data_IF_170110241612
#
_entry.id   IF_170110241612
#
_cell.length_a   1.000
_cell.length_b   1.000
_cell.length_c   1.000
_cell.angle_alpha   90.00
_cell.angle_beta   90.00
_cell.angle_gamma   90.00
#
_symmetry.space_group_name_H-M   'P 1'
#
loop_
_entity.id
_entity.type
_entity.pdbx_description
1 polymer ?
#
# COMPACT_ATOMS: atom_id res chain seq x y z
N UNK A 1 -5.62 21.15 -2.65
CA UNK A 1 -5.19 20.77 -1.52
C UNK A 1 -5.31 19.08 -1.03
N UNK A 2 -4.59 18.46 -0.81
CA UNK A 2 -4.34 17.06 -0.39
C UNK A 2 -4.03 16.68 1.40
N UNK A 3 -5.01 16.16 1.50
CA UNK A 3 -5.36 15.66 3.12
C UNK A 3 -4.95 14.14 3.10
N UNK A 4 -3.89 13.68 3.83
CA UNK A 4 -3.33 12.14 3.76
C UNK A 4 -3.88 11.94 4.83
N UNK A 5 -5.29 11.54 5.33
CA UNK A 5 -6.43 10.94 6.01
C UNK A 5 -7.10 9.39 6.19
N UNK A 6 -5.93 8.94 5.27
CA UNK A 6 -6.10 7.71 4.99
C UNK A 6 -7.70 7.01 4.23
N UNK A 7 -7.66 6.10 3.50
CA UNK A 7 -8.10 5.34 2.40
C UNK A 7 -9.67 5.28 3.15
N UNK A 8 -9.97 5.01 4.26
CA UNK A 8 -11.70 4.96 4.28
C UNK A 8 -11.88 6.31 4.38
N UNK A 9 -11.05 7.07 5.08
CA UNK A 9 -11.56 8.64 5.33
C UNK A 9 -11.86 9.42 3.80
N UNK A 10 -11.17 9.20 3.17
CA UNK A 10 -10.99 9.79 1.56
C UNK A 10 -12.21 9.29 0.71
N UNK A 11 -12.15 7.79 1.04
CA UNK A 11 -13.63 7.34 0.44
C UNK A 11 -14.82 8.08 1.24
N UNK A 12 -15.26 7.95 2.33
CA UNK A 12 -16.43 9.06 3.13
C UNK A 12 -16.46 10.26 2.74
N UNK A 13 -15.39 11.35 2.05
CA UNK A 13 -15.16 12.53 2.13
C UNK A 13 -15.84 12.81 0.44
N UNK A 14 -15.18 11.97 -0.18
CA UNK A 14 -15.92 12.12 -1.62
C UNK A 14 -17.28 11.92 -1.74
N UNK A 15 -18.02 10.71 -0.67
CA UNK A 15 -19.60 9.79 -0.87
C UNK A 15 -20.46 11.22 -0.19
N UNK A 16 -19.73 11.69 1.34
CA UNK A 16 -20.06 13.39 1.50
C UNK A 16 -19.92 14.50 0.58
N UNK A 17 -19.35 14.67 -0.49
CA UNK A 17 -18.92 15.64 -1.49
C UNK A 17 -18.33 16.95 -0.72
N UNK A 18 -17.68 16.61 0.21
CA UNK A 18 -16.58 17.47 0.71
C UNK A 18 -15.04 17.49 0.17
N UNK A 19 -14.82 16.67 -0.51
CA UNK A 19 -13.40 16.90 -1.52
C UNK A 19 -13.66 16.36 -2.71
N UNK A 20 -13.01 17.02 -3.83
CA UNK A 20 -13.50 17.30 -5.49
C UNK A 20 -12.81 15.56 -6.05
N UNK A 21 -11.51 15.02 -4.61
CA UNK A 21 -11.41 13.34 -5.37
C UNK A 21 -11.21 12.66 -3.85
N UNK A 22 -11.33 11.93 -3.83
CA UNK A 22 -10.92 10.73 -3.22
C UNK A 22 -9.49 10.26 -3.42
N UNK A 23 -8.81 9.07 -2.50
CA UNK A 23 -8.03 8.22 -2.82
C UNK A 23 -7.68 7.30 -1.42
N UNK A 24 -7.19 5.99 -2.29
CA UNK A 24 -6.97 4.57 -1.95
C UNK A 24 -6.32 4.14 -2.33
N UNK A 25 -5.21 2.67 -2.09
CA UNK A 25 -4.78 2.22 -2.11
C UNK A 25 -5.36 0.76 -1.77
N UNK A 26 -6.93 0.53 -1.79
CA UNK A 26 -7.80 -0.65 -1.82
C UNK A 26 -8.67 -0.10 -2.72
N UNK A 27 -9.27 -1.11 -3.77
CA UNK A 27 -10.45 -0.70 -4.49
C UNK A 27 -11.69 -0.44 -3.63
N UNK A 28 -12.58 0.10 -4.26
CA UNK A 28 -13.85 0.44 -3.89
C UNK A 28 -14.52 -0.85 -3.43
N UNK A 29 -14.96 -1.52 -2.33
CA UNK A 29 -16.48 -2.14 -2.56
C UNK A 29 -17.65 -2.18 -2.88
N UNK A 30 -18.34 -3.18 -3.49
CA UNK A 30 -19.19 -3.03 -4.34
C UNK A 30 -20.60 -2.22 -3.17
N UNK A 31 -21.12 -1.86 -2.02
CA UNK A 31 -21.03 -1.11 -1.09
C UNK A 31 -20.71 0.48 -1.20
N UNK A 32 -19.36 0.37 -1.23
CA UNK A 32 -19.23 1.81 -1.15
C UNK A 32 -19.05 2.40 -2.95
N UNK A 33 -19.11 1.37 -3.76
CA UNK A 33 -19.29 2.04 -5.69
C UNK A 33 -20.88 2.21 -5.50
N UNK A 34 -22.01 1.48 -4.25
CA UNK A 34 -23.11 2.12 -4.44
C UNK A 34 -22.87 3.59 -3.85
N UNK A 35 -22.35 3.71 -2.44
CA UNK A 35 -22.23 5.23 -1.87
C UNK A 35 -21.55 6.31 -3.04
N UNK A 36 -20.67 5.85 -3.16
CA UNK A 36 -19.87 6.90 -4.47
C UNK A 36 -21.03 6.78 -6.12
N UNK A 37 -21.87 6.61 -6.12
CA UNK A 37 -22.66 6.47 -7.50
C UNK A 37 -22.52 7.32 -8.68
N UNK A 38 -21.74 6.67 -9.64
CA UNK A 38 -21.13 7.29 -10.64
C UNK A 38 -19.61 8.02 -10.28
N UNK A 39 -19.21 7.37 -9.46
CA UNK A 39 -17.83 7.52 -9.17
C UNK A 39 -16.78 6.48 -9.83
N UNK A 40 -15.72 7.26 -10.94
CA UNK A 40 -14.40 6.36 -11.47
C UNK A 40 -13.60 6.00 -10.63
N UNK A 41 -12.80 5.49 -11.39
CA UNK A 41 -11.71 4.97 -10.52
C UNK A 41 -10.47 4.89 -11.60
N UNK A 42 -9.18 5.90 -10.97
CA UNK A 42 -8.32 6.00 -11.74
C UNK A 42 -7.05 5.47 -11.26
N UNK A 43 -6.37 4.50 -11.83
CA UNK A 43 -4.89 4.31 -11.00
C UNK A 43 -3.91 5.50 -10.89
N UNK A 44 -3.18 6.37 -9.85
CA UNK A 44 -2.11 7.13 -10.12
C UNK A 44 -0.80 6.37 -10.03
N UNK A 45 -0.58 5.51 -9.21
CA UNK A 45 0.62 4.94 -8.94
C UNK A 45 0.35 3.54 -8.58
N UNK A 46 1.83 2.78 -8.48
CA UNK A 46 2.14 1.75 -8.20
C UNK A 46 3.08 1.65 -7.23
N UNK A 47 2.69 1.31 -5.67
CA UNK A 47 2.86 1.28 -4.62
C UNK A 47 3.86 0.27 -3.35
N UNK A 48 4.58 -0.50 -3.81
CA UNK A 48 5.35 -1.32 -2.70
C UNK A 48 4.84 -1.54 -1.09
N UNK A 49 3.92 -1.90 -0.30
CA UNK A 49 4.47 -2.04 0.95
C UNK A 49 5.15 -2.99 1.88
N UNK A 50 5.82 -2.34 2.65
CA UNK A 50 7.18 -2.95 2.83
C UNK A 50 6.76 -3.19 4.63
N UNK A 51 7.55 -4.71 5.19
CA UNK A 51 7.62 -4.75 6.47
C UNK A 51 8.77 -4.16 6.98
N UNK A 52 8.79 -3.34 8.32
CA UNK A 52 9.94 -2.33 8.69
C UNK A 52 9.63 -2.98 10.08
N UNK A 53 11.07 -2.51 10.35
CA UNK A 53 11.26 -2.86 11.82
C UNK A 53 12.45 -2.09 12.44
N UNK A 54 12.60 -2.28 13.60
CA UNK A 54 13.58 -2.13 14.68
C UNK A 54 14.10 -2.94 15.75
N UNK A 55 15.46 -3.69 15.48
CA UNK A 55 15.64 -4.76 16.17
C UNK A 55 17.35 -4.37 16.56
N UNK A 56 17.26 -3.81 17.93
CA UNK A 56 18.70 -3.44 18.13
C UNK A 56 19.53 -4.76 18.63
N UNK A 57 20.32 -5.15 18.08
CA UNK A 57 21.45 -6.74 18.41
C UNK A 57 21.93 -6.16 19.68
N UNK A 58 22.89 -4.78 19.95
CA UNK A 58 23.39 -4.87 20.83
C UNK A 58 23.84 -2.68 20.54
N UNK A 59 24.28 -2.44 21.53
CA UNK A 59 24.67 -0.93 21.66
C UNK A 59 25.32 -0.79 20.04
N UNK A 60 25.80 -1.42 19.53
CA UNK A 60 26.29 -0.88 18.51
C UNK A 60 26.24 -1.55 17.17
N UNK A 61 25.25 -2.51 17.03
CA UNK A 61 24.99 -3.60 15.95
C UNK A 61 22.93 -3.69 16.00
N UNK A 62 22.81 -2.85 14.76
CA UNK A 62 21.64 -3.71 14.18
C UNK A 62 21.35 -3.79 12.76
N UNK A 63 20.35 -5.03 13.04
CA UNK A 63 20.17 -5.39 11.35
C UNK A 63 19.55 -4.50 10.51
N UNK A 64 20.16 -3.52 9.70
CA UNK A 64 19.60 -2.83 8.57
C UNK A 64 19.28 -2.66 7.69
N UNK A 65 19.02 -3.59 7.63
CA UNK A 65 18.30 -4.44 5.93
C UNK A 65 18.17 -6.13 5.72
N UNK A 66 17.14 -6.62 5.10
CA UNK A 66 17.38 -7.99 4.86
C UNK A 66 17.26 -9.32 5.78
N UNK A 67 16.47 -8.69 7.15
CA UNK A 67 15.82 -10.18 7.27
C UNK A 67 14.77 -10.59 6.61
N UNK A 68 15.11 -11.89 6.51
CA UNK A 68 14.24 -12.93 5.55
C UNK A 68 12.88 -13.10 5.97
N UNK A 69 11.71 -13.00 5.58
CA UNK A 69 10.14 -13.19 5.81
C UNK A 69 9.75 -13.95 5.36
N UNK A 70 8.85 -15.01 4.98
CA UNK A 70 7.59 -15.50 4.21
C UNK A 70 6.50 -15.39 4.78
N UNK A 71 5.14 -14.95 3.98
CA UNK A 71 4.07 -14.88 4.20
C UNK A 71 3.46 -15.71 5.77
N UNK A 72 3.96 -16.85 6.07
CA UNK A 72 3.46 -17.90 7.19
C UNK A 72 4.18 -17.21 8.34
N UNK A 73 5.26 -16.80 8.63
CA UNK A 73 6.11 -16.26 9.32
C UNK A 73 5.59 -14.77 9.87
N UNK A 74 5.13 -13.63 8.77
CA UNK A 74 5.01 -12.90 9.12
C UNK A 74 3.64 -12.95 9.94
N UNK A 75 2.80 -13.58 9.25
CA UNK A 75 1.20 -13.78 9.56
C UNK A 75 1.72 -14.30 11.26
N UNK A 76 2.57 -14.99 11.35
CA UNK A 76 2.63 -15.80 12.75
C UNK A 76 2.88 -14.43 13.70
N UNK A 77 3.94 -13.73 13.03
CA UNK A 77 4.20 -12.32 14.29
C UNK A 77 2.99 -11.43 14.51
N UNK A 78 2.35 -10.88 13.05
CA UNK A 78 1.28 -9.91 13.29
C UNK A 78 0.33 -10.20 13.78
N UNK A 79 0.02 -11.61 14.22
CA UNK A 79 -1.28 -12.07 15.18
C UNK A 79 -0.73 -12.82 16.74
N UNK A 80 0.36 -12.69 17.16
CA UNK A 80 0.99 -13.07 18.05
C UNK A 80 1.45 -14.24 18.43
N UNK A 81 1.41 -15.23 17.33
CA UNK A 81 1.69 -16.48 17.62
C UNK A 81 3.24 -16.87 17.71
N UNK A 82 3.84 -15.80 17.11
CA UNK A 82 5.63 -15.84 17.09
C UNK A 82 5.53 -14.15 18.10
N UNK A 83 6.91 -14.61 19.10
CA UNK A 83 6.15 -13.55 20.29
C UNK A 83 7.70 -12.87 20.41
N UNK A 84 8.92 -13.82 19.90
CA UNK A 84 10.12 -12.92 20.03
C UNK A 84 11.14 -12.99 19.10
N UNK A 85 12.10 -12.74 18.97
CA UNK A 85 12.64 -12.39 17.31
C UNK A 85 14.05 -13.24 17.49
N UNK A 86 14.02 -14.20 18.52
CA UNK A 86 14.90 -15.40 18.37
C UNK A 86 13.90 -17.08 18.16
N UNK A 87 12.49 -16.97 17.50
CA UNK A 87 11.74 -17.91 17.35
C UNK A 87 12.39 -18.96 16.53
N UNK A 88 12.45 -20.29 16.63
CA UNK A 88 12.84 -20.63 15.73
C UNK A 88 12.67 -20.73 14.53
N UNK A 89 11.17 -20.07 13.75
CA UNK A 89 10.66 -19.95 12.52
C UNK A 89 11.70 -18.88 11.65
N UNK A 90 11.75 -18.04 12.50
CA UNK A 90 11.83 -16.52 12.28
C UNK A 90 14.09 -17.04 12.02
N UNK A 91 14.75 -17.55 13.14
CA UNK A 91 15.63 -17.92 12.99
C UNK A 91 16.18 -18.75 11.39
N UNK A 92 15.34 -19.83 11.49
CA UNK A 92 15.44 -20.63 10.52
C UNK A 92 15.37 -20.23 8.57
N UNK A 93 14.25 -19.06 8.89
CA UNK A 93 14.70 -18.56 7.73
C UNK A 93 16.17 -17.14 7.36
N UNK A 94 16.95 -17.09 8.58
CA UNK A 94 17.60 -15.92 8.60
C UNK A 94 19.30 -16.58 8.65
N UNK A 95 19.59 -18.00 8.53
CA UNK A 95 20.40 -18.47 9.16
C UNK A 95 21.66 -18.40 8.49
N UNK A 96 21.28 -17.88 7.13
CA UNK A 96 22.58 -17.84 6.04
C UNK A 96 22.44 -15.87 5.45
N UNK A 97 21.31 -15.65 5.99
CA UNK A 97 21.35 -13.91 5.61
C UNK A 97 22.03 -12.86 6.76
N UNK A 98 21.90 -13.30 8.04
CA UNK A 98 22.60 -12.15 9.02
C UNK A 98 24.63 -12.97 8.96
N UNK A 99 25.12 -11.91 9.41
CA UNK A 99 26.39 -11.62 9.19
C UNK A 99 27.20 -12.76 10.39
N UNK A 100 28.03 -13.37 10.14
CA UNK A 100 28.92 -14.25 11.22
C UNK A 100 28.90 -13.90 12.13
N UNK A 101 28.18 -14.77 13.30
CA UNK A 101 28.74 -13.96 14.73
C UNK A 101 27.37 -12.87 15.36
N UNK A 102 26.13 -12.96 14.64
CA UNK A 102 25.47 -12.18 14.76
C UNK A 102 24.22 -13.58 15.34
N UNK A 103 23.57 -12.99 16.20
CA UNK A 103 22.26 -14.20 16.47
C UNK A 103 20.99 -12.82 16.47
N UNK A 104 20.26 -13.49 16.58
CA UNK A 104 18.45 -12.93 16.44
C UNK A 104 18.07 -12.93 18.29
N UNK A 105 17.72 -11.05 18.57
CA UNK A 105 17.64 -11.62 20.20
C UNK A 105 16.53 -12.21 20.97
N UNK A 106 16.70 -12.40 21.70
CA UNK A 106 15.78 -12.52 22.58
C UNK A 106 14.30 -12.05 22.94
N UNK A 107 14.57 -10.65 22.41
CA UNK A 107 13.45 -9.79 23.18
C UNK A 107 12.10 -9.76 22.39
N UNK A 108 10.90 -9.54 23.03
CA UNK A 108 9.75 -9.53 22.37
C UNK A 108 9.77 -8.36 21.35
N UNK A 109 8.48 -9.17 20.54
CA UNK A 109 8.34 -8.43 18.95
C UNK A 109 7.17 -7.67 20.21
N UNK A 110 7.15 -6.42 19.46
CA UNK A 110 5.74 -5.43 19.37
C UNK A 110 5.59 -5.24 18.12
N UNK A 111 4.04 -5.54 17.65
CA UNK A 111 3.88 -5.06 16.68
C UNK A 111 3.28 -3.80 16.32
N UNK A 112 3.34 -3.62 15.30
CA UNK A 112 2.79 -1.45 14.95
C UNK A 112 1.79 -1.98 13.86
N UNK A 113 0.72 -1.72 14.14
CA UNK A 113 -0.71 -1.32 12.79
C UNK A 113 -1.17 -0.10 13.02
N UNK A 114 -1.65 -0.06 11.87
CA UNK A 114 -2.56 1.31 11.31
C UNK A 114 -3.74 1.63 12.75
N UNK A 115 -4.08 3.14 13.18
CA UNK A 115 -5.30 3.19 14.01
C UNK A 115 -6.20 3.34 12.89
N UNK A 116 -5.68 4.17 11.91
CA UNK A 116 -7.68 4.61 10.47
C UNK A 116 -7.07 3.66 9.55
N UNK A 117 -8.78 3.58 9.13
CA UNK A 117 -9.17 2.70 7.70
C UNK A 117 -8.16 3.10 6.44
N UNK A 118 -7.09 2.13 6.56
CA UNK A 118 -5.87 2.34 5.99
C UNK A 118 -6.19 1.19 4.20
N UNK A 119 -6.23 1.78 3.39
CA UNK A 119 -5.39 0.80 2.27
C UNK A 119 -4.71 0.11 2.53
N UNK A 120 -3.54 0.90 2.79
CA UNK A 120 -1.96 0.17 2.86
C UNK A 120 -2.16 -1.06 4.03
N UNK A 121 -3.56 -1.30 4.76
CA UNK A 121 -3.96 -2.02 5.44
C UNK A 121 -4.91 -3.11 4.89
N UNK A 122 -5.24 -2.85 4.02
CA UNK A 122 -6.31 -3.76 2.78
C UNK A 122 -5.05 -4.57 2.35
N UNK A 123 -4.13 -3.99 2.14
CA UNK A 123 -3.09 -4.45 1.05
C UNK A 123 -2.28 -5.43 1.56
N UNK A 124 -1.63 -5.06 2.90
CA UNK A 124 -0.97 -6.01 3.74
C UNK A 124 -1.76 -7.18 4.55
N UNK A 125 -3.12 -6.46 5.12
CA UNK A 125 -3.98 -8.06 5.24
C UNK A 125 -4.47 -9.08 3.88
N UNK A 126 -4.38 -8.64 3.23
CA UNK A 126 -4.23 -9.26 1.97
C UNK A 126 -3.05 -10.29 1.68
N UNK A 127 -2.18 -9.66 1.86
CA UNK A 127 -1.01 -10.32 1.40
C UNK A 127 -1.13 -11.46 2.94
N UNK A 128 -1.35 -11.53 4.09
CA UNK A 128 -1.49 -12.02 5.10
C UNK A 128 -2.27 -13.26 5.18
N UNK A 129 -3.46 -13.10 4.31
CA UNK A 129 -3.78 -14.30 4.44
C UNK A 129 -3.71 -15.01 2.81
N UNK A 130 -2.69 -14.85 2.07
CA UNK A 130 -2.18 -15.65 1.67
C UNK A 130 -1.10 -16.80 2.34
N UNK A 131 -1.39 -16.84 3.45
CA UNK A 131 -1.16 -17.85 4.41
C UNK A 131 -2.16 -18.70 5.19
N UNK A 132 -1.93 -19.80 5.61
CA UNK A 132 -2.91 -20.45 6.19
C UNK A 132 -3.45 -20.53 7.46
N UNK A 133 -2.65 -19.17 8.71
CA UNK A 133 -2.52 -19.45 9.86
C UNK A 133 -2.87 -17.96 10.24
N UNK A 134 -2.83 -17.00 9.57
CA UNK A 134 -3.62 -15.75 9.40
C UNK A 134 -5.29 -15.42 9.38
N UNK A 135 -5.75 -15.09 10.67
CA UNK A 135 -6.74 -14.90 11.20
C UNK A 135 -7.80 -13.90 10.95
N UNK A 136 -6.71 -13.10 10.62
CA UNK A 136 -7.97 -11.40 10.19
C UNK A 136 -8.49 -11.17 9.69
N UNK A 137 -8.12 -12.14 7.92
CA UNK A 137 -9.05 -11.98 6.80
C UNK A 137 -8.40 -10.44 6.09
N UNK A 138 -8.72 -9.56 4.78
CA UNK A 138 -8.44 -8.74 4.31
C UNK A 138 -9.58 -7.82 4.70
N UNK A 139 -8.86 -6.73 5.32
CA UNK A 139 -9.70 -5.72 5.66
C UNK A 139 -9.13 -3.67 5.81
N UNK A 140 -10.01 -3.44 5.50
CA UNK A 140 -9.27 -1.94 5.61
C UNK A 140 -8.97 -1.46 7.13
N UNK A 141 -10.10 -2.07 7.73
CA UNK A 141 -10.31 -1.85 9.11
C UNK A 141 -9.55 -2.44 10.07
N UNK A 142 -8.63 -1.69 11.16
CA UNK A 142 -8.14 -2.59 12.01
C UNK A 142 -8.72 -3.36 13.36
N UNK A 143 -9.35 -2.92 13.42
CA UNK A 143 -10.49 -3.48 13.88
C UNK A 143 -11.28 -4.93 14.17
N UNK A 144 -11.05 -5.15 12.90
CA UNK A 144 -11.43 -6.73 12.17
C UNK A 144 -9.99 -7.36 12.38
N UNK A 145 -8.86 -7.37 12.10
CA UNK A 145 -7.84 -7.84 11.76
C UNK A 145 -7.33 -8.72 13.19
N UNK A 146 -6.72 -9.68 12.98
CA UNK A 146 -6.36 -10.37 14.57
C UNK A 146 -5.03 -9.61 15.44
N UNK A 147 -4.68 -8.87 15.42
CA UNK A 147 -3.52 -8.26 15.64
C UNK A 147 -3.22 -8.92 16.85
N UNK A 148 -1.72 -8.88 16.79
CA UNK A 148 -1.16 -9.38 18.19
C UNK A 148 -1.17 -8.76 20.00
N UNK A 149 -1.81 -9.33 20.62
CA UNK A 149 -2.12 -9.18 21.94
C UNK A 149 -0.59 -7.66 22.40
N UNK A 150 -1.44 -6.89 22.77
CA UNK A 150 -0.39 -5.39 22.88
C UNK A 150 0.32 -4.97 21.98
N UNK A 151 -0.07 -5.33 20.45
CA UNK A 151 0.14 -4.43 19.51
C UNK A 151 -0.14 -2.91 19.49
N UNK A 152 0.31 -1.79 18.75
CA UNK A 152 0.50 -0.42 18.94
C UNK A 152 -0.14 -0.41 17.86
N UNK A 153 -1.06 0.85 17.77
CA UNK A 153 -2.38 1.45 16.97
C UNK A 153 -1.55 2.33 16.40
N UNK A 154 -1.11 3.31 15.33
CA UNK A 154 -0.34 4.34 14.88
C UNK A 154 -1.04 5.17 14.03
N UNK A 155 -1.41 6.70 13.85
CA UNK A 155 -2.30 7.17 12.16
C UNK A 155 -1.30 7.51 11.59
N UNK A 156 -1.91 6.60 10.23
CA UNK A 156 -0.86 7.05 9.44
C UNK A 156 0.29 6.01 8.78
N UNK A 157 0.56 6.17 7.78
CA UNK A 157 2.41 5.27 7.52
C UNK A 157 2.98 6.08 8.23
N UNK A 158 3.07 7.81 8.15
CA UNK A 158 3.94 8.22 9.40
C UNK A 158 3.77 8.03 10.76
N UNK A 159 2.55 7.46 11.34
CA UNK A 159 2.86 7.60 12.91
C UNK A 159 3.48 6.14 12.80
N UNK A 160 3.16 5.00 11.81
CA UNK A 160 3.52 3.43 12.08
C UNK A 160 5.37 4.04 11.80
N UNK A 161 5.71 4.51 11.05
CA UNK A 161 7.30 4.52 10.79
C UNK A 161 7.43 5.53 12.28
N UNK A 162 7.23 6.41 12.10
CA UNK A 162 7.45 7.03 13.60
C UNK A 162 7.63 6.36 15.02
N UNK A 163 6.66 5.11 15.15
CA UNK A 163 6.64 4.56 16.02
C UNK A 163 7.50 3.30 15.89
N UNK A 164 7.81 2.49 14.88
CA UNK A 164 9.04 1.64 14.45
C UNK A 164 10.40 2.24 14.84
N UNK A 165 10.63 3.53 14.36
CA UNK A 165 11.84 4.10 14.42
C UNK A 165 12.52 4.57 15.92
N UNK A 166 11.43 4.55 16.59
CA UNK A 166 11.58 4.95 17.99
C UNK A 166 11.31 4.02 18.65
N UNK A 167 10.85 3.18 18.91
CA UNK A 167 10.37 2.01 19.81
C UNK A 167 10.85 1.08 19.82
N UNK A 168 12.27 0.55 19.90
CA UNK A 168 12.59 -0.94 19.95
C UNK A 168 11.90 -2.17 20.08
N UNK A 169 12.64 -3.03 19.10
CA UNK A 169 12.28 -4.22 18.63
C UNK A 169 10.44 -4.33 18.33
N UNK A 170 10.22 -3.35 17.83
CA UNK A 170 9.41 -3.46 16.77
C UNK A 170 9.26 -3.92 15.03
N UNK A 171 7.92 -4.04 15.24
CA UNK A 171 7.85 -4.26 13.66
C UNK A 171 6.68 -3.94 12.79
N UNK A 172 6.20 -3.32 11.68
CA UNK A 172 4.78 -3.11 11.18
C UNK A 172 5.28 -2.77 9.53
N UNK A 173 4.56 -2.52 9.26
CA UNK A 173 4.35 -2.31 7.64
C UNK A 173 3.58 -1.11 7.37
N UNK A 174 4.77 -0.04 6.45
CA UNK A 174 4.34 0.88 5.90
C UNK A 174 4.76 1.19 3.99
N UNK A 175 4.19 2.20 3.52
CA UNK A 175 4.62 1.63 1.68
C UNK A 175 6.32 2.50 1.84
N UNK A 176 6.55 2.02 1.40
CA UNK A 176 8.43 2.03 0.61
C UNK A 176 8.97 3.29 0.71
N UNK A 177 8.44 4.23 0.58
CA UNK A 177 8.78 5.45 0.66
C UNK A 177 9.17 6.16 1.88
N UNK A 178 7.98 5.81 2.68
CA UNK A 178 8.09 5.59 4.30
C UNK A 178 9.66 5.49 5.15
N UNK A 179 9.51 3.90 4.48
CA UNK A 179 10.81 3.56 5.10
C UNK A 179 12.42 3.99 4.38
N UNK A 180 12.90 4.55 3.48
CA UNK A 180 13.42 4.48 2.63
C UNK A 180 13.85 6.21 2.64
N UNK A 181 13.64 6.95 2.42
CA UNK A 181 13.28 8.96 3.01
C UNK A 181 13.27 8.73 4.51
N UNK A 182 13.17 8.26 5.55
CA UNK A 182 13.10 8.46 6.95
C UNK A 182 14.88 8.48 7.23
N UNK A 183 15.10 9.56 8.11
CA UNK A 183 16.54 9.60 8.77
C UNK A 183 16.62 9.75 9.69
N UNK A 184 17.69 8.29 10.18
CA UNK A 184 17.97 7.34 9.21
C UNK A 184 16.93 6.63 8.63
N UNK A 185 17.25 5.97 7.22
CA UNK A 185 16.55 4.72 6.65
C UNK A 185 16.22 3.92 7.72
N UNK A 186 14.75 3.74 7.98
CA UNK A 186 14.31 2.40 8.14
C UNK A 186 14.82 0.73 7.69
N UNK A 187 15.27 -0.24 8.99
CA UNK A 187 15.22 -1.64 8.35
C UNK A 187 14.23 -2.33 8.12
N UNK A 188 13.94 -2.84 7.01
CA UNK A 188 12.82 -3.36 6.78
C UNK A 188 13.59 -5.11 5.67
N UNK A 189 12.66 -5.36 5.54
CA UNK A 189 12.50 -7.36 5.88
C UNK A 189 12.15 -7.35 3.71
N UNK A 190 13.58 -8.25 3.79
CA UNK A 190 13.31 -9.39 2.50
C UNK A 190 12.28 -10.08 2.42
N UNK A 191 10.98 -10.42 1.63
CA UNK A 191 10.12 -11.09 1.16
C UNK A 191 10.21 -12.09 0.47
N UNK A 192 9.91 -13.33 0.70
CA UNK A 192 9.41 -14.35 -0.10
C UNK A 192 8.77 -14.56 -0.82
N UNK A 193 8.98 -14.40 -1.92
CA UNK A 193 7.45 -14.80 -3.14
C UNK A 193 7.97 -15.97 -3.55
N UNK A 194 6.49 -16.98 -3.38
CA UNK A 194 6.31 -18.27 -3.93
C UNK A 194 6.31 -18.03 -4.86
N UNK A 195 5.33 -17.96 -5.52
CA UNK A 195 5.11 -16.97 -7.15
C UNK A 195 5.78 -16.98 -8.11
N UNK A 196 6.77 -15.92 -7.68
CA UNK A 196 7.84 -15.06 -8.65
C UNK A 196 9.41 -15.47 -8.63
N UNK A 197 9.07 -16.56 -8.68
CA UNK A 197 10.60 -17.74 -9.03
C UNK A 197 10.72 -17.81 -7.17
N UNK A 198 10.69 -18.25 -6.75
CA UNK A 198 10.66 -18.51 -5.07
C UNK A 198 12.00 -18.03 -4.95
N UNK A 199 12.22 -16.68 -4.01
CA UNK A 199 13.14 -15.95 -3.53
C UNK A 199 13.11 -15.00 -2.67
N UNK A 200 13.86 -14.47 -1.68
CA UNK A 200 13.96 -13.37 -0.92
C UNK A 200 13.85 -11.90 -1.47
N UNK A 201 12.69 -11.54 -1.42
CA UNK A 201 13.12 -10.29 -2.46
C UNK A 201 12.80 -8.91 -1.84
N UNK A 202 14.15 -8.07 -2.20
CA UNK A 202 14.04 -6.71 -2.00
C UNK A 202 13.01 -5.49 -2.02
N UNK A 203 12.27 -5.46 -1.70
CA UNK A 203 11.38 -3.95 -1.40
C UNK A 203 11.90 -2.38 -2.58
N UNK A 204 12.72 -2.77 -3.75
CA UNK A 204 13.29 -1.90 -4.55
C UNK A 204 12.37 -1.54 -5.74
N UNK A 205 12.52 -0.09 -6.38
CA UNK A 205 11.66 -0.05 -7.63
C UNK A 205 11.70 -0.81 -8.70
N UNK A 206 12.69 -1.52 -8.68
CA UNK A 206 13.13 -2.75 -9.79
C UNK A 206 12.21 -3.93 -9.61
N UNK A 207 12.37 -4.27 -8.85
CA UNK A 207 11.41 -5.37 -8.03
C UNK A 207 9.86 -5.29 -7.78
N UNK A 208 9.49 -3.58 -7.47
CA UNK A 208 8.28 -3.64 -7.06
C UNK A 208 7.22 -3.49 -8.76
N UNK A 209 7.88 -3.08 -9.91
CA UNK A 209 7.33 -3.02 -11.15
C UNK A 209 7.44 -4.07 -11.79
N UNK A 210 7.81 -5.26 -11.43
CA UNK A 210 8.02 -6.09 -12.13
C UNK A 210 6.44 -7.37 -11.52
N UNK A 211 6.03 -7.07 -10.42
CA UNK A 211 4.94 -7.14 -10.30
C UNK A 211 3.82 -6.81 -10.89
N UNK A 212 3.80 -5.30 -12.11
CA UNK A 212 2.84 -4.99 -12.93
C UNK A 212 2.95 -5.30 -14.50
N UNK A 213 3.63 -6.47 -14.83
CA UNK A 213 4.18 -6.85 -15.56
C UNK A 213 3.05 -7.72 -16.67
N UNK A 214 2.62 -8.71 -15.92
CA UNK A 214 1.78 -9.47 -16.25
C UNK A 214 0.34 -9.14 -15.51
N UNK A 215 -0.08 -7.81 -16.10
CA UNK A 215 -1.75 -7.25 -15.67
C UNK A 215 -2.58 -8.47 -15.50
N UNK A 216 -3.54 -8.12 -15.28
CA UNK A 216 -5.35 -9.00 -16.07
C UNK A 216 -6.18 -7.88 -16.64
N UNK A 217 -6.70 -8.23 -17.45
CA UNK A 217 -7.51 -6.84 -18.32
C UNK A 217 -7.92 -6.12 -17.44
N UNK A 218 -7.58 -4.41 -16.88
CA UNK A 218 -8.35 -3.34 -16.49
C UNK A 218 -9.86 -2.87 -16.71
N UNK A 219 -10.37 -3.28 -15.80
CA UNK A 219 -11.58 -2.84 -15.70
C UNK A 219 -12.01 -1.28 -16.47
N UNK A 220 -13.29 -0.95 -17.02
CA UNK A 220 -13.29 0.70 -17.29
C UNK A 220 -13.10 1.68 -16.08
N UNK A 221 -12.63 2.63 -15.86
CA UNK A 221 -13.16 3.50 -14.23
C UNK A 221 -14.30 3.43 -13.56
N UNK A 222 -15.20 2.96 -14.63
CA UNK A 222 -16.64 2.79 -13.36
C UNK A 222 -16.34 1.28 -13.24
N UNK A 223 -15.58 0.49 -13.86
CA UNK A 223 -15.70 -0.98 -13.10
C UNK A 223 -15.72 -1.22 -12.14
N UNK A 224 -15.67 -2.72 -11.53
CA UNK A 224 -14.98 -3.34 -10.87
C UNK A 224 -13.52 -3.54 -10.01
N UNK A 225 -12.78 -2.55 -10.01
CA UNK A 225 -11.53 -3.02 -9.50
C UNK A 225 -11.04 -4.14 -8.26
N UNK A 226 -11.85 -4.54 -7.68
CA UNK A 226 -11.60 -5.36 -6.47
C UNK A 226 -11.13 -6.77 -7.00
N UNK A 227 -10.93 -7.48 -8.45
CA UNK A 227 -10.12 -7.92 -9.34
C UNK A 227 -9.10 -7.96 -9.30
N UNK A 228 -8.52 -7.11 -9.24
CA UNK A 228 -7.14 -6.25 -9.76
C UNK A 228 -6.21 -6.96 -8.18
N UNK A 229 -5.52 -7.82 -8.62
CA UNK A 229 -4.17 -7.97 -7.64
C UNK A 229 -2.77 -8.38 -8.11
N UNK A 230 -2.36 -7.61 -7.16
CA UNK A 230 -0.84 -7.32 -7.61
C UNK A 230 0.27 -8.16 -6.39
N UNK A 231 -0.16 -8.63 -5.57
CA UNK A 231 0.29 -9.85 -4.32
C UNK A 231 0.25 -10.91 -5.05
N UNK A 232 2.03 -11.11 -5.07
CA UNK A 232 2.20 -12.86 -5.05
C UNK A 232 2.25 -12.79 -6.64
N UNK A 233 2.44 -12.31 -7.32
CA UNK A 233 2.35 -12.28 -8.90
C UNK A 233 3.16 -13.23 -9.25
N UNK A 234 3.24 -14.09 -10.26
CA UNK A 234 3.72 -14.88 -11.18
C UNK A 234 5.50 -14.34 -11.62
N UNK A 235 5.22 -13.22 -11.63
CA UNK A 235 6.63 -12.36 -12.30
C UNK A 235 7.73 -12.45 -11.92
N UNK A 236 8.82 -13.34 -12.48
CA UNK A 236 9.87 -13.53 -11.59
C UNK A 236 10.99 -12.57 -10.95
N UNK A 237 11.16 -12.94 -9.70
CA UNK A 237 11.43 -11.09 -9.50
C UNK A 237 10.94 -10.16 -8.96
N UNK A 238 9.44 -10.55 -8.95
CA UNK A 238 8.09 -9.01 -8.47
C UNK A 238 8.22 -9.69 -6.62
N UNK A 239 8.78 -8.31 -6.17
CA UNK A 239 8.16 -7.90 -5.07
C UNK A 239 6.93 -8.51 -4.38
N UNK A 240 6.88 -9.36 -3.58
CA UNK A 240 5.15 -10.12 -3.04
C UNK A 240 4.08 -9.16 -2.85
N UNK A 241 4.66 -7.65 -2.17
CA UNK A 241 3.30 -6.62 -1.59
C UNK A 241 3.66 -5.20 -2.45
N UNK A 242 2.59 -5.43 -3.72
CA UNK A 242 2.45 -4.24 -4.59
C UNK A 242 1.10 -3.58 -4.60
N UNK A 243 0.48 -2.99 -5.02
CA UNK A 243 -1.00 -1.94 -5.15
C UNK A 243 -0.53 -1.07 -5.98
N UNK A 244 -1.57 -0.91 -6.76
CA UNK A 244 -2.12 0.50 -7.02
C UNK A 244 -2.51 1.42 -5.95
N UNK A 245 -2.44 2.56 -6.20
CA UNK A 245 -3.24 3.38 -5.33
C UNK A 245 -4.01 3.74 -6.41
N UNK A 246 -5.34 4.08 -6.19
CA UNK A 246 -6.61 4.86 -7.02
C UNK A 246 -6.91 6.55 -6.19
N UNK A 247 -7.02 7.07 -7.57
CA UNK A 247 -7.84 8.42 -6.85
C UNK A 247 -9.32 8.25 -7.70
N UNK A 248 -10.51 8.77 -7.01
CA UNK A 248 -11.83 8.44 -7.25
C UNK A 248 -12.55 9.77 -7.12
N UNK A 249 -13.34 9.82 -8.17
CA UNK A 249 -13.99 11.61 -8.42
C UNK A 249 -15.42 11.23 -9.48
N UNK A 250 -16.09 12.16 -9.30
CA UNK A 250 -17.38 11.84 -9.79
C UNK A 250 -17.03 12.14 -11.47
N UNK A 251 -17.93 11.04 -12.37
CA UNK A 251 -17.91 11.06 -13.81
C UNK A 251 -18.48 12.47 -14.36
N UNK A 252 -19.67 13.08 -13.54
CA UNK A 252 -20.36 14.04 -13.36
C UNK A 252 -19.68 15.47 -12.25
N UNK A 253 -18.99 16.23 -12.81
CA UNK A 253 -18.45 17.17 -11.61
C UNK A 253 -19.54 18.37 -11.34
N UNK A 254 -21.06 18.56 -12.11
CA UNK A 254 -21.72 18.98 -11.44
C UNK A 254 -22.64 19.18 -10.17
N UNK A 255 -22.37 17.81 -9.90
CA UNK A 255 -22.93 17.13 -8.82
C UNK A 255 -22.66 17.64 -7.38
N UNK A 256 -21.64 17.95 -7.65
CA UNK A 256 -21.33 19.53 -6.00
C UNK A 256 -22.04 20.42 -6.06
N UNK A 257 -22.82 20.88 -7.38
CA UNK A 257 -23.63 21.93 -7.03
C UNK A 257 -22.85 23.23 -6.97
N UNK A 258 -23.39 24.36 -6.41
CA UNK A 258 -22.21 25.27 -6.56
C UNK A 258 -20.83 25.85 -6.00
N UNK A 259 -20.59 24.50 -5.65
CA UNK A 259 -18.95 24.78 -4.86
C UNK A 259 -18.14 24.14 -6.01
N UNK A 260 -18.38 23.72 -6.91
CA UNK A 260 -17.73 23.12 -8.64
C UNK A 260 -18.40 24.28 -9.61
N UNK A 261 -17.36 25.22 -9.70
CA UNK A 261 -17.35 26.07 -11.50
C UNK A 261 -16.89 25.16 -12.13
N UNK A 262 -17.25 25.31 -14.06
CA UNK A 262 -16.80 24.95 -14.36
C UNK A 262 -15.22 25.28 -14.85
N UNK A 263 -14.68 26.43 -14.35
CA UNK A 263 -13.26 26.44 -13.94
C UNK A 263 -12.31 25.12 -12.82
N UNK A 264 -13.25 25.20 -11.77
CA UNK A 264 -12.70 24.48 -11.20
C UNK A 264 -12.68 23.23 -11.87
N UNK A 265 -13.46 22.69 -11.90
CA UNK A 265 -13.94 21.33 -13.00
C UNK A 265 -12.21 21.00 -14.06
N UNK A 266 -12.25 22.12 -14.97
CA UNK A 266 -11.27 22.46 -15.47
C UNK A 266 -10.06 21.84 -15.15
N UNK A 267 -9.73 22.65 -13.97
CA UNK A 267 -8.71 22.38 -13.54
C UNK A 267 -8.29 21.12 -12.86
N UNK A 268 -9.25 20.47 -11.96
CA UNK A 268 -9.30 18.92 -11.66
C UNK A 268 -9.24 18.45 -12.62
N UNK A 269 -9.51 18.26 -14.02
CA UNK A 269 -9.88 17.52 -15.32
C UNK A 269 -7.79 17.47 -15.77
N UNK A 270 -7.42 18.77 -15.93
CA UNK A 270 -5.71 18.95 -15.79
C UNK A 270 -5.05 18.44 -15.16
N UNK A 271 -5.19 18.26 -13.74
CA UNK A 271 -5.10 18.11 -12.89
C UNK A 271 -4.58 16.25 -12.74
N UNK A 272 -5.73 15.71 -13.15
CA UNK A 272 -5.83 14.43 -13.38
C UNK A 272 -4.95 13.86 -14.60
N UNK A 273 -5.30 14.67 -15.48
CA UNK A 273 -4.08 14.18 -17.00
C UNK A 273 -2.87 14.62 -16.74
N UNK A 274 -2.49 15.75 -16.05
CA UNK A 274 -0.82 15.50 -15.19
C UNK A 274 -0.77 14.18 -14.50
N UNK A 275 -1.43 13.86 -13.23
CA UNK A 275 -0.77 13.10 -12.63
C UNK A 275 -0.78 11.80 -13.29
N UNK A 276 -1.39 11.66 -14.53
CA UNK A 276 -1.09 10.16 -15.20
C UNK A 276 -0.28 10.26 -16.49
N UNK A 277 0.07 11.52 -16.44
CA UNK A 277 1.27 11.95 -17.86
C UNK A 277 2.29 12.52 -16.78
N UNK A 278 2.79 13.86 -16.94
CA UNK A 278 4.26 14.51 -16.47
C UNK A 278 4.16 14.00 -15.08
N UNK A 279 3.18 13.76 -14.35
CA UNK A 279 3.59 13.37 -12.82
C UNK A 279 4.18 12.03 -12.24
N UNK A 280 3.64 11.73 -13.34
CA UNK A 280 4.72 10.09 -13.55
C UNK A 280 6.00 9.99 -13.27
N UNK A 281 6.50 10.99 -13.93
CA UNK A 281 8.07 11.49 -13.21
C UNK A 281 8.69 11.51 -12.05
N UNK A 282 7.14 12.28 -11.11
CA UNK A 282 7.97 12.39 -9.84
C UNK A 282 7.58 11.20 -8.90
N UNK A 283 6.70 10.01 -9.68
CA UNK A 283 6.54 8.57 -8.92
C UNK A 283 8.13 8.20 -7.81
N UNK A 284 9.12 8.02 -9.65
CA UNK A 284 9.74 7.59 -9.35
C UNK A 284 11.40 8.43 -7.97
N UNK A 285 11.29 9.81 -7.69
CA UNK A 285 11.85 10.36 -6.94
C UNK A 285 11.14 10.28 -5.22
N UNK A 286 9.84 9.68 -5.28
CA UNK A 286 8.98 9.11 -4.09
C UNK A 286 8.79 7.86 -4.26
N UNK A 287 9.83 6.81 -4.51
CA UNK A 287 9.89 5.62 -4.67
C UNK A 287 8.44 4.77 -4.64
N UNK A 288 7.66 5.84 -5.82
CA UNK A 288 6.78 4.91 -6.59
C UNK A 288 7.07 4.35 -7.76
N UNK A 289 6.27 3.02 -8.28
CA UNK A 289 6.66 2.97 -9.71
C UNK A 289 5.54 3.51 -10.27
N UNK A 290 6.07 4.11 -11.92
CA UNK A 290 5.57 4.86 -12.63
C UNK A 290 5.00 3.36 -13.31
N UNK A 291 3.35 3.97 -13.67
CA UNK A 291 2.49 3.42 -14.41
C UNK A 291 2.64 2.60 -15.28
N UNK A 292 2.23 1.40 -15.72
CA UNK A 292 2.58 0.86 -17.50
C UNK A 292 1.48 1.70 -18.83
N UNK A 293 2.19 1.77 -19.76
CA UNK A 293 1.39 2.14 -20.71
C UNK A 293 0.17 1.45 -20.59
N UNK A 294 -0.49 0.39 -20.78
CA UNK A 294 -1.35 -0.16 -20.87
C UNK A 294 -2.45 0.65 -19.30
N UNK A 295 -2.19 1.05 -18.44
CA UNK A 295 -2.67 1.78 -17.40
C UNK A 295 -2.48 3.37 -17.69
N UNK A 296 -1.76 3.60 -18.28
CA UNK A 296 -2.13 4.58 -18.52
C UNK A 296 -2.78 4.95 -19.88
N UNK A 297 -3.51 4.73 -20.58
CA UNK A 297 -4.24 4.37 -21.47
C UNK A 297 -5.55 4.10 -21.29
N UNK A 298 -5.67 3.17 -20.36
CA UNK A 298 -6.89 2.87 -19.25
C UNK A 298 -7.48 4.08 -18.34
N UNK A 299 -6.27 5.21 -17.65
CA UNK A 299 -6.34 6.12 -17.03
C UNK A 299 -6.85 7.35 -17.70
N UNK A 300 -5.77 7.41 -19.13
CA UNK A 300 -6.56 8.44 -20.11
C UNK A 300 -8.22 8.26 -20.43
N UNK A 301 -8.37 6.98 -21.00
CA UNK A 301 -10.01 6.67 -21.60
C UNK A 301 -10.80 7.15 -20.29
N UNK A 302 -10.51 7.07 -19.00
CA UNK A 302 -11.32 7.30 -17.72
C UNK A 302 -11.28 8.78 -17.47
N UNK A 303 -10.01 9.71 -17.67
CA UNK A 303 -10.05 10.74 -17.58
C UNK A 303 -11.09 11.31 -18.82
N UNK A 304 -11.37 11.51 -19.98
CA UNK A 304 -11.60 11.82 -21.01
C UNK A 304 -12.98 11.74 -20.74
N UNK A 305 -13.70 10.69 -20.67
CA UNK A 305 -15.21 10.54 -19.92
C UNK A 305 -15.60 11.72 -18.80
N UNK A 306 -14.85 12.52 -18.33
CA UNK A 306 -15.16 13.31 -17.26
C UNK A 306 -15.98 14.15 -17.68
N UNK A 307 -17.37 14.76 -16.99
CA UNK A 307 -17.94 15.90 -18.02
C UNK A 307 -18.12 16.58 -16.72
N UNK A 308 -18.84 18.08 -17.16
CA UNK A 308 -19.54 18.83 -16.63
C UNK A 308 -20.61 19.64 -17.15
N UNK A 309 -22.03 19.61 -16.90
CA UNK A 309 -22.98 19.92 -17.21
C UNK A 309 -23.33 18.84 -18.40
N UNK A 310 -22.81 17.73 -18.77
CA UNK A 310 -22.79 16.68 -19.81
C UNK A 310 -21.93 16.97 -21.09
N UNK A 311 -20.84 17.91 -20.55
CA UNK A 311 -20.04 18.21 -21.72
C UNK A 311 -18.61 17.93 -21.58
N UNK A 312 -17.91 16.79 -21.89
CA UNK A 312 -16.70 16.45 -21.84
C UNK A 312 -15.72 17.74 -21.46
N UNK A 313 -14.48 17.68 -20.68
CA UNK A 313 -13.77 17.98 -20.29
C UNK A 313 -12.04 18.29 -20.60
N UNK A 314 -12.07 17.25 -21.52
CA UNK A 314 -11.19 16.46 -22.58
C UNK A 314 -11.44 16.45 -23.41
N UNK A 315 -10.66 16.97 -24.42
CA UNK A 315 -10.67 16.86 -26.07
C UNK A 315 -9.59 15.90 -26.37
#
# INVERSE_FOLDING_TARGET
NYQSIGSGAGINALGQKTVDFGASDAPLTASQIASVSNAITIPDTIGPVVIAYNIPINNTYSIHKGLHLNVTVAAGIFQGDITTWNDPKIVALNQNSLPSGVSLPSSPITVVHRFDSSGTTFVFTGYLSNSTVWRGGQSKSPSSNAWAPGALASPGNAGVASTIQTVPDTIGYVELNYAVSATPPMAYAYLWNPNGAGSYIEPTLSSSSLAATSLPSLPSGSGNWTSINLLNTNDPGAYPIVTFSYIMVYQELNVYGSTMSQTKAQALVNYLWFVVHDGQNQAKILSFVSLPSTVVANAEATVRSITYNGQTLHG
#
